data_IF_454947228695
#
_entry.id   IF_454947228695
#
_cell.length_a   1.000
_cell.length_b   1.000
_cell.length_c   1.000
_cell.angle_alpha   90.00
_cell.angle_beta   90.00
_cell.angle_gamma   90.00
#
_symmetry.space_group_name_H-M   'P 1'
#
loop_
_entity.id
_entity.type
_entity.pdbx_description
1 polymer ?
#
# COMPACT_ATOMS: atom_id res chain seq x y z
N UNK A 1 28.96 -33.49 -53.13
CA UNK A 1 28.85 -34.00 -51.19
C UNK A 1 28.84 -33.01 -50.56
N UNK A 2 28.05 -32.91 -49.81
CA UNK A 2 27.87 -31.50 -48.83
C UNK A 2 27.40 -32.72 -47.91
N UNK A 3 27.90 -32.32 -46.78
CA UNK A 3 27.39 -33.10 -45.32
C UNK A 3 26.21 -32.94 -44.84
N UNK A 4 25.33 -33.80 -44.17
CA UNK A 4 24.52 -33.85 -43.40
C UNK A 4 24.47 -34.16 -41.96
N UNK A 5 24.19 -32.85 -41.29
CA UNK A 5 24.19 -33.04 -39.88
C UNK A 5 22.89 -33.27 -39.59
N UNK A 6 22.53 -34.82 -38.47
CA UNK A 6 21.24 -34.95 -37.84
C UNK A 6 20.95 -34.34 -36.43
N UNK A 7 20.60 -32.93 -36.54
CA UNK A 7 20.77 -33.09 -34.95
C UNK A 7 19.63 -31.60 -35.01
N UNK A 8 18.31 -32.01 -35.38
CA UNK A 8 17.53 -31.08 -35.50
C UNK A 8 16.22 -31.32 -34.35
N UNK A 9 17.02 -30.40 -33.35
CA UNK A 9 16.27 -30.37 -32.10
C UNK A 9 15.86 -28.62 -32.25
N UNK A 10 14.55 -28.57 -32.86
CA UNK A 10 13.45 -27.40 -32.71
C UNK A 10 13.18 -27.02 -31.79
N UNK A 11 13.87 -26.82 -30.73
CA UNK A 11 12.85 -26.39 -29.57
C UNK A 11 11.96 -25.50 -29.42
N UNK A 12 10.93 -26.09 -30.32
CA UNK A 12 9.51 -24.90 -30.41
C UNK A 12 9.43 -24.22 -29.00
N UNK A 13 10.14 -23.13 -28.87
CA UNK A 13 9.62 -22.02 -28.05
C UNK A 13 8.10 -22.14 -28.13
N UNK A 14 7.11 -22.27 -26.69
CA UNK A 14 5.99 -22.27 -26.55
C UNK A 14 5.64 -20.71 -26.36
N UNK A 15 5.06 -19.86 -27.17
CA UNK A 15 4.93 -18.50 -26.83
C UNK A 15 4.41 -18.16 -25.08
N UNK A 16 5.58 -17.84 -24.32
CA UNK A 16 4.91 -17.43 -22.78
C UNK A 16 3.62 -16.22 -23.21
N UNK A 17 2.23 -16.43 -23.52
CA UNK A 17 1.43 -15.99 -23.65
C UNK A 17 1.45 -15.06 -22.02
N UNK A 18 2.15 -14.46 -21.18
CA UNK A 18 1.61 -13.17 -20.09
C UNK A 18 0.46 -12.66 -20.66
N UNK A 19 -0.83 -12.50 -19.94
CA UNK A 19 -1.85 -11.36 -20.73
C UNK A 19 -1.49 -10.25 -20.89
N UNK A 20 -1.04 -9.91 -21.93
CA UNK A 20 -0.91 -8.52 -22.65
C UNK A 20 -1.26 -7.44 -21.24
N UNK A 21 -0.32 -6.75 -21.04
CA UNK A 21 -0.65 -5.76 -19.38
C UNK A 21 -1.14 -4.36 -19.84
N UNK A 22 -2.03 -3.71 -19.32
CA UNK A 22 -2.43 -2.27 -19.39
C UNK A 22 -1.74 -1.26 -19.28
N UNK A 23 -1.29 -1.53 -18.10
CA UNK A 23 -0.48 -0.37 -17.28
C UNK A 23 0.84 -1.66 -16.61
N UNK A 24 1.62 -0.80 -16.57
CA UNK A 24 3.16 -1.13 -15.84
C UNK A 24 3.45 -0.14 -15.20
N UNK A 25 3.81 -0.32 -14.03
CA UNK A 25 4.56 0.37 -13.00
C UNK A 25 5.28 -0.32 -12.11
N UNK A 26 6.66 0.38 -12.20
CA UNK A 26 7.96 -0.22 -11.38
C UNK A 26 7.81 0.81 -9.87
N UNK A 27 8.32 -0.08 -8.74
CA UNK A 27 7.95 0.14 -7.46
C UNK A 27 9.69 0.29 -7.12
N UNK A 28 9.95 2.01 -6.58
CA UNK A 28 11.10 2.13 -6.03
C UNK A 28 10.90 2.39 -4.48
N UNK A 29 12.12 2.45 -3.72
CA UNK A 29 12.01 2.51 -2.31
C UNK A 29 13.00 3.87 -2.67
N UNK A 30 13.20 4.98 -1.92
CA UNK A 30 13.84 6.24 -1.90
C UNK A 30 14.84 5.70 -0.66
N UNK A 31 16.20 5.53 -0.60
CA UNK A 31 17.03 5.27 0.23
C UNK A 31 17.05 6.68 1.15
N UNK A 32 17.07 6.37 2.39
CA UNK A 32 17.26 6.93 3.77
C UNK A 32 15.83 8.31 3.96
N UNK A 33 15.13 7.58 5.13
CA UNK A 33 15.32 6.14 6.03
C UNK A 33 13.60 4.98 5.43
N UNK A 34 13.55 5.19 4.30
CA UNK A 34 12.71 3.95 4.18
C UNK A 34 10.99 4.49 4.55
N UNK A 35 11.12 6.13 4.18
CA UNK A 35 9.65 6.34 4.70
C UNK A 35 8.83 6.66 3.52
N UNK A 36 9.60 6.70 1.81
CA UNK A 36 9.14 7.04 1.03
C UNK A 36 9.06 5.92 -0.17
N UNK A 37 8.19 5.91 -0.88
CA UNK A 37 8.11 4.75 -2.20
C UNK A 37 7.48 5.40 -2.86
N UNK A 38 7.14 4.91 -4.62
CA UNK A 38 6.73 5.37 -5.55
C UNK A 38 6.69 4.66 -6.45
N UNK A 39 5.60 4.79 -7.29
CA UNK A 39 4.68 3.95 -8.25
C UNK A 39 5.75 5.03 -9.65
N UNK A 40 6.07 4.05 -10.70
CA UNK A 40 6.42 5.18 -11.93
C UNK A 40 6.48 3.89 -13.24
N UNK A 41 6.21 4.48 -14.78
CA UNK A 41 5.94 3.92 -15.58
C UNK A 41 7.46 3.24 -16.04
N UNK A 42 8.27 4.19 -16.03
CA UNK A 42 9.88 4.21 -16.37
C UNK A 42 10.88 4.96 -14.92
N UNK A 43 12.58 4.20 -15.00
CA UNK A 43 12.90 4.80 -14.42
C UNK A 43 13.27 6.42 -14.04
N UNK A 44 12.71 7.12 -15.26
CA UNK A 44 13.14 8.78 -15.66
C UNK A 44 11.80 9.37 -15.51
N UNK A 45 10.51 8.90 -15.88
CA UNK A 45 9.41 9.31 -15.57
C UNK A 45 9.13 9.87 -14.28
N UNK A 46 8.41 10.71 -14.07
CA UNK A 46 7.59 11.26 -13.14
C UNK A 46 6.90 10.30 -12.27
N UNK A 47 6.87 9.76 -10.74
CA UNK A 47 5.98 9.02 -10.28
C UNK A 47 4.21 9.20 -10.54
N UNK A 48 3.52 8.14 -10.96
CA UNK A 48 2.05 8.53 -10.80
C UNK A 48 1.46 7.70 -9.81
N UNK A 49 2.15 7.19 -8.39
CA UNK A 49 2.15 6.98 -6.95
C UNK A 49 3.03 7.30 -6.40
N UNK A 50 2.51 8.25 -5.14
CA UNK A 50 3.55 7.98 -3.92
C UNK A 50 2.79 7.48 -2.97
N UNK A 51 4.14 6.73 -1.65
CA UNK A 51 3.76 6.39 -0.67
C UNK A 51 4.45 7.16 0.65
N UNK A 52 4.06 7.73 1.26
CA UNK A 52 4.72 8.56 2.30
C UNK A 52 4.62 7.32 3.47
N UNK A 53 5.58 6.74 4.16
CA UNK A 53 5.22 6.05 5.39
C UNK A 53 6.04 6.32 6.48
N UNK A 54 5.66 6.46 7.66
CA UNK A 54 6.42 7.11 8.66
C UNK A 54 7.43 5.93 9.25
N UNK A 55 8.47 6.20 9.36
CA UNK A 55 9.31 5.06 10.65
C UNK A 55 10.21 5.94 10.92
N UNK A 56 10.83 5.56 12.33
CA UNK A 56 10.12 4.33 13.05
C UNK A 56 8.77 3.95 13.17
N UNK A 57 8.23 2.94 13.38
CA UNK A 57 7.29 2.46 13.87
C UNK A 57 7.27 1.20 14.95
N UNK A 58 7.25 1.55 15.80
CA UNK A 58 7.52 0.32 16.45
C UNK A 58 6.33 -0.74 17.32
N UNK A 59 4.65 0.42 17.41
CA UNK A 59 3.83 0.09 17.66
C UNK A 59 2.93 0.42 16.31
N UNK A 60 2.14 -0.92 16.22
CA UNK A 60 0.61 -0.54 15.50
C UNK A 60 0.20 0.87 14.93
N UNK A 61 0.20 1.41 16.22
CA UNK A 61 -0.85 2.48 15.52
C UNK A 61 0.05 3.53 15.40
N UNK A 62 1.55 3.55 15.29
CA UNK A 62 2.46 4.18 14.64
C UNK A 62 2.17 4.60 13.10
N UNK A 63 2.17 3.44 12.66
CA UNK A 63 2.49 2.69 11.18
C UNK A 63 0.82 3.42 10.53
N UNK A 64 1.03 4.54 9.80
CA UNK A 64 0.01 4.96 9.13
C UNK A 64 0.59 5.88 8.00
N UNK A 65 0.99 5.18 6.90
CA UNK A 65 1.15 5.49 5.50
C UNK A 65 0.22 6.16 4.67
N UNK A 66 0.38 7.34 4.35
CA UNK A 66 -0.63 8.00 3.51
C UNK A 66 0.09 7.62 1.88
N UNK A 67 -0.40 7.60 1.45
CA UNK A 67 -0.67 7.11 -0.49
C UNK A 67 -1.48 8.51 -1.11
N UNK A 68 -1.00 8.69 -2.09
CA UNK A 68 -0.97 10.12 -3.03
C UNK A 68 -1.30 9.01 -4.60
N UNK A 69 -1.65 10.03 -5.21
CA UNK A 69 -2.11 10.48 -6.69
C UNK A 69 -0.81 11.16 -7.15
N UNK A 70 -0.08 10.99 -7.79
CA UNK A 70 1.00 11.86 -8.76
C UNK A 70 2.16 11.22 -7.33
N UNK A 71 3.19 12.37 -8.27
CA UNK A 71 4.47 12.52 -7.15
C UNK A 71 4.80 12.76 -6.00
N UNK A 72 6.09 13.08 -5.34
CA UNK A 72 6.50 13.60 -4.52
C UNK A 72 5.83 14.90 -3.61
N UNK A 73 4.81 14.98 -2.89
CA UNK A 73 3.91 15.88 -2.46
C UNK A 73 4.82 17.03 -1.84
N UNK A 74 6.01 16.91 -1.26
CA UNK A 74 6.94 18.01 -0.79
C UNK A 74 7.14 18.70 -1.55
N UNK A 75 7.14 18.37 -3.02
CA UNK A 75 7.53 19.33 -4.39
C UNK A 75 6.68 19.33 -5.19
N UNK A 76 5.51 18.27 -5.59
CA UNK A 76 4.49 18.33 -6.07
C UNK A 76 3.19 18.46 -5.07
N UNK A 77 2.66 20.35 -5.42
CA UNK A 77 1.65 20.20 -4.66
C UNK A 77 0.23 19.41 -5.68
N UNK A 78 0.98 19.52 -6.24
CA UNK A 78 -0.52 18.95 -7.35
C UNK A 78 -0.61 17.67 -7.17
N UNK A 79 0.01 16.59 -6.35
CA UNK A 79 -0.27 15.83 -5.55
C UNK A 79 -1.16 15.42 -4.15
N UNK A 80 -2.12 15.09 -4.88
CA UNK A 80 -3.43 14.68 -3.71
C UNK A 80 -2.92 13.23 -3.26
N UNK A 81 -3.63 13.42 -1.63
CA UNK A 81 -3.61 12.02 -1.18
C UNK A 81 -5.18 11.50 -1.15
N UNK A 82 -5.26 9.90 -1.49
CA UNK A 82 -6.11 9.36 -1.66
C UNK A 82 -6.08 8.11 -1.07
N UNK A 83 -5.38 7.88 -0.15
CA UNK A 83 -5.30 7.00 0.85
C UNK A 83 -4.82 6.78 1.95
N UNK A 84 -5.07 5.95 2.95
CA UNK A 84 -4.00 5.87 4.23
C UNK A 84 -4.63 4.69 4.76
N UNK A 85 -4.07 4.40 5.65
CA UNK A 85 -3.67 2.75 6.07
C UNK A 85 -3.05 2.84 7.59
N UNK A 86 -3.82 1.89 8.26
CA UNK A 86 -3.58 1.46 9.54
C UNK A 86 -3.26 -0.17 10.04
N UNK A 87 -2.26 -0.66 10.63
CA UNK A 87 -2.59 -2.12 10.63
C UNK A 87 -2.74 -2.55 12.45
N UNK A 88 -2.49 -3.43 12.61
CA UNK A 88 -2.96 -4.53 13.68
C UNK A 88 -1.39 -5.20 14.09
N UNK A 89 -1.36 -5.42 15.22
CA UNK A 89 0.27 -5.89 15.69
C UNK A 89 0.94 -6.51 14.78
N UNK A 90 0.05 -7.45 14.50
CA UNK A 90 0.71 -8.63 13.48
C UNK A 90 0.75 -8.81 12.30
N UNK A 91 0.67 -7.67 11.63
CA UNK A 91 0.79 -7.31 10.16
C UNK A 91 -0.18 -8.27 9.53
N UNK A 92 -1.42 -8.52 10.07
CA UNK A 92 -1.90 -9.54 9.26
C UNK A 92 -3.77 -8.80 9.26
N UNK A 93 -3.76 -7.71 9.84
CA UNK A 93 -5.17 -6.96 9.17
C UNK A 93 -4.59 -5.58 8.95
N UNK A 94 -5.11 -5.36 7.98
CA UNK A 94 -5.51 -3.60 7.32
C UNK A 94 -6.57 -3.22 7.32
N UNK A 95 -6.55 -1.85 8.19
CA UNK A 95 -7.72 -0.66 7.77
C UNK A 95 -7.49 0.09 6.59
N UNK A 96 -7.78 0.35 5.60
CA UNK A 96 -8.06 1.18 4.36
C UNK A 96 -8.66 1.99 4.09
N UNK A 97 -8.76 3.52 4.12
CA UNK A 97 -9.45 4.46 3.71
C UNK A 97 -8.77 4.76 2.10
N UNK A 98 -9.64 4.78 1.54
CA UNK A 98 -9.05 4.79 0.27
C UNK A 98 -10.57 6.10 -1.12
N UNK A 99 -9.91 7.20 -1.58
CA UNK A 99 -11.06 7.78 -2.34
C UNK A 99 -10.10 9.35 -2.20
N UNK A 100 -10.58 10.59 -2.93
CA UNK A 100 -9.57 11.95 -2.70
C UNK A 100 -10.42 12.21 -1.36
N UNK A 101 -11.68 11.99 -0.73
CA UNK A 101 -12.06 12.81 0.07
C UNK A 101 -10.97 12.34 1.52
N UNK A 102 -10.38 11.31 1.49
CA UNK A 102 -9.04 11.16 2.40
C UNK A 102 -8.29 12.20 2.34
N UNK A 103 -7.82 13.58 1.57
CA UNK A 103 -7.20 14.30 1.85
C UNK A 103 -8.25 15.37 2.89
N UNK A 104 -9.26 15.44 2.83
CA UNK A 104 -10.10 16.19 3.99
C UNK A 104 -10.21 15.80 5.12
N UNK A 105 -10.30 14.32 5.21
CA UNK A 105 -10.40 13.53 6.15
C UNK A 105 -8.83 13.66 7.44
N UNK A 106 -7.57 13.67 6.82
CA UNK A 106 -6.45 14.01 7.26
C UNK A 106 -6.47 15.60 7.43
N UNK A 107 -6.97 16.71 7.01
CA UNK A 107 -6.88 18.16 7.46
C UNK A 107 -8.00 18.31 8.77
N UNK A 108 -9.26 17.50 8.56
CA UNK A 108 -9.96 17.25 9.72
C UNK A 108 -9.47 16.88 10.90
N UNK A 109 -8.47 16.01 11.01
CA UNK A 109 -8.25 15.07 11.97
C UNK A 109 -6.86 15.88 12.48
N UNK A 110 -5.95 16.44 11.80
CA UNK A 110 -5.43 18.02 11.96
C UNK A 110 -5.71 19.01 12.85
N UNK A 111 -7.15 19.15 12.26
CA UNK A 111 -7.67 20.11 12.91
C UNK A 111 -8.10 19.95 14.57
N UNK A 112 -8.68 18.70 14.39
CA UNK A 112 -8.59 18.42 16.15
C UNK A 112 -7.96 17.77 16.97
N UNK A 113 -6.66 17.51 16.28
CA UNK A 113 -5.91 17.53 16.68
C UNK A 113 -5.18 19.22 17.39
N UNK A 114 -5.36 19.94 16.83
CA UNK A 114 -4.21 21.35 17.62
C UNK A 114 -5.95 21.73 18.29
N UNK A 115 -7.09 21.55 18.01
CA UNK A 115 -7.75 22.13 19.23
C UNK A 115 -7.73 21.46 20.62
N UNK A 116 -7.63 20.19 20.20
CA UNK A 116 -6.83 18.88 21.61
C UNK A 116 -5.91 19.71 22.36
N UNK A 117 -4.89 19.96 21.62
CA UNK A 117 -3.61 20.34 21.98
C UNK A 117 -3.74 21.86 22.52
N UNK A 118 -4.55 22.45 22.03
CA UNK A 118 -5.03 23.93 23.03
C UNK A 118 -5.46 23.61 24.07
N UNK A 119 -6.23 23.21 24.13
CA UNK A 119 -7.33 22.66 25.53
C UNK A 119 -6.53 22.42 26.34
N UNK A 120 -6.22 20.82 26.58
CA UNK A 120 -4.84 20.80 26.91
C UNK A 120 -3.70 21.97 27.81
N UNK A 121 -3.52 22.37 26.59
CA UNK A 121 -2.40 23.99 26.98
C UNK A 121 -3.33 24.71 28.25
N UNK A 122 -4.33 24.98 27.74
CA UNK A 122 -5.25 25.78 28.58
C UNK A 122 -5.23 25.41 30.11
N UNK A 123 -5.45 23.41 29.90
CA UNK A 123 -6.33 23.34 31.27
C UNK A 123 -4.58 23.12 32.24
N UNK A 124 -3.86 22.65 31.74
CA UNK A 124 -2.65 22.79 32.59
C UNK A 124 -2.39 23.99 32.77
N UNK A 125 -2.51 25.14 31.77
CA UNK A 125 -1.85 26.84 32.20
C UNK A 125 -3.02 26.99 33.36
N UNK A 126 -4.45 26.42 33.79
CA UNK A 126 -5.18 26.81 34.25
C UNK A 126 -4.69 26.27 35.62
N UNK A 127 -3.93 24.62 35.65
CA UNK A 127 -4.02 24.11 37.22
C UNK A 127 -2.53 24.68 37.35
N UNK A 128 -1.64 25.54 36.85
CA UNK A 128 -0.95 26.34 37.16
C UNK A 128 -1.01 27.94 37.87
N UNK A 129 -2.09 27.89 38.00
CA UNK A 129 -2.84 29.48 38.35
C UNK A 129 -2.25 30.47 37.27
N UNK A 130 -2.01 30.16 36.05
CA UNK A 130 -1.67 30.96 34.69
C UNK A 130 -2.60 31.61 34.03
N UNK A 131 -3.20 32.70 33.68
CA UNK A 131 -3.76 33.01 33.04
C UNK A 131 -3.86 32.69 31.34
N UNK A 132 -5.30 32.86 30.61
CA UNK A 132 -5.06 31.86 29.82
C UNK A 132 -4.85 32.93 28.78
N UNK A 133 -4.35 32.34 27.04
CA UNK A 133 -3.66 32.53 26.42
C UNK A 133 -4.27 32.70 25.05
N UNK A 134 -4.68 33.09 24.36
CA UNK A 134 -5.54 33.12 22.78
C UNK A 134 -4.39 32.40 22.26
N UNK A 135 -5.26 31.60 21.09
CA UNK A 135 -4.41 30.66 20.16
C UNK A 135 -3.44 31.10 19.59
N UNK A 136 -2.65 30.86 18.79
CA UNK A 136 -1.47 31.79 18.13
C UNK A 136 -2.12 31.82 15.64
N UNK A 137 -3.14 30.86 16.22
CA UNK A 137 -3.56 30.36 15.09
C UNK A 137 -5.31 30.36 15.29
N UNK A 138 -6.48 30.65 14.54
CA UNK A 138 -7.65 30.65 14.70
C UNK A 138 -7.74 28.97 14.74
N UNK A 139 -8.59 28.69 15.49
CA UNK A 139 -8.99 27.26 15.73
C UNK A 139 -10.08 26.74 14.19
N UNK A 140 -9.53 26.59 13.40
CA UNK A 140 -10.28 26.07 12.06
C UNK A 140 -11.76 24.92 12.69
N UNK A 141 -13.01 25.24 12.08
CA UNK A 141 -13.79 24.00 12.71
C UNK A 141 -13.70 22.86 11.48
N UNK A 142 -14.01 21.51 11.86
CA UNK A 142 -14.16 20.41 11.39
C UNK A 142 -15.06 21.05 9.98
N UNK A 143 -14.65 20.54 9.01
CA UNK A 143 -15.52 20.33 7.48
C UNK A 143 -16.17 19.12 7.31
N UNK A 144 -17.12 19.10 6.71
CA UNK A 144 -17.58 17.98 5.93
C UNK A 144 -16.79 17.21 4.47
N UNK A 145 -17.18 16.20 4.60
CA UNK A 145 -16.34 15.83 3.74
C UNK A 145 -16.52 15.40 2.55
N UNK A 146 -16.33 16.24 1.21
CA UNK A 146 -16.95 16.32 0.24
C UNK A 146 -16.75 15.08 -0.64
N UNK A 147 -15.64 15.19 -1.13
CA UNK A 147 -14.76 13.85 -1.67
C UNK A 147 -15.35 12.24 -1.18
N UNK A 148 -15.23 11.35 -2.13
CA UNK A 148 -15.00 10.45 -1.84
C UNK A 148 -14.59 9.27 -0.93
N UNK A 149 -14.64 8.87 0.07
CA UNK A 149 -13.98 7.84 0.97
C UNK A 149 -14.69 6.75 1.29
N UNK A 150 -14.02 5.94 0.63
CA UNK A 150 -14.65 4.36 0.78
C UNK A 150 -13.59 3.35 1.93
N UNK A 151 -14.15 2.81 3.07
CA UNK A 151 -13.12 1.71 3.42
C UNK A 151 -13.13 0.34 3.58
N UNK A 152 -11.93 0.09 3.15
CA UNK A 152 -11.69 -1.84 2.79
C UNK A 152 -10.47 -2.11 3.72
N UNK A 153 -11.00 -3.40 4.49
CA UNK A 153 -10.23 -4.07 5.39
C UNK A 153 -9.38 -5.05 4.91
N UNK A 154 -8.25 -4.84 4.41
CA UNK A 154 -7.11 -6.41 3.77
C UNK A 154 -7.24 -7.41 5.35
N UNK A 155 -7.02 -8.40 5.51
CA UNK A 155 -6.90 -9.55 6.04
C UNK A 155 -6.21 -10.82 5.56
N UNK A 156 -5.20 -11.02 6.72
CA UNK A 156 -5.01 -12.62 6.02
C UNK A 156 -5.92 -13.70 6.76
N UNK A 157 -5.86 -14.48 5.61
CA UNK A 157 -7.09 -15.58 6.07
C UNK A 157 -6.62 -16.78 6.95
N UNK A 158 -5.03 -16.71 7.39
CA UNK A 158 -4.35 -17.49 8.25
C UNK A 158 -3.45 -16.72 8.52
N UNK A 159 -3.04 -17.29 10.26
CA UNK A 159 -1.91 -16.61 10.94
C UNK A 159 -1.00 -16.68 9.98
N UNK A 160 -0.19 -18.00 9.07
CA UNK A 160 0.65 -18.21 8.28
C UNK A 160 0.58 -18.01 7.11
N UNK A 161 -0.56 -17.93 6.44
CA UNK A 161 -0.96 -17.62 5.16
C UNK A 161 -0.60 -16.77 4.18
N UNK A 162 0.10 -17.02 2.65
CA UNK A 162 0.30 -16.00 2.39
C UNK A 162 -0.31 -14.84 1.42
N UNK A 163 -1.80 -15.14 2.12
CA UNK A 163 -2.92 -14.67 1.25
C UNK A 163 -3.33 -13.38 2.14
N UNK A 164 -3.29 -12.25 1.43
CA UNK A 164 -4.11 -10.94 2.25
C UNK A 164 -5.49 -11.12 1.27
N UNK A 165 -6.70 -10.97 1.64
CA UNK A 165 -7.81 -11.15 0.78
C UNK A 165 -8.36 -9.16 1.45
N UNK A 166 -9.07 -8.72 0.72
CA UNK A 166 -9.74 -7.58 0.98
C UNK A 166 -11.19 -7.40 -0.16
N UNK A 167 -12.38 -6.59 -0.12
CA UNK A 167 -13.30 -6.39 -0.94
C UNK A 167 -13.13 -4.95 -1.31
N UNK A 168 -13.79 -4.56 -2.57
CA UNK A 168 -14.23 -3.57 -2.44
C UNK A 168 -15.35 -3.83 -3.46
N UNK A 169 -16.39 -2.74 -3.43
CA UNK A 169 -17.60 -3.27 -4.00
C UNK A 169 -18.21 -4.21 -4.13
N UNK A 170 -18.11 -5.24 -2.92
CA UNK A 170 -18.78 -6.43 -2.45
C UNK A 170 -17.99 -7.46 -3.57
N UNK A 171 -16.85 -7.25 -4.21
CA UNK A 171 -15.86 -8.21 -4.75
C UNK A 171 -14.90 -8.34 -3.87
N UNK A 172 -14.93 -9.57 -3.82
CA UNK A 172 -13.30 -10.18 -2.76
C UNK A 172 -11.91 -10.04 -4.17
N UNK A 173 -11.13 -9.53 -3.66
CA UNK A 173 -9.92 -9.65 -4.33
C UNK A 173 -8.44 -10.05 -3.26
N UNK A 174 -7.63 -11.39 -3.85
CA UNK A 174 -7.02 -11.98 -3.25
C UNK A 174 -5.42 -11.79 -3.64
N UNK A 175 -4.36 -11.35 -2.81
CA UNK A 175 -3.17 -11.24 -3.13
C UNK A 175 -2.84 -12.64 -2.69
N UNK A 176 -2.28 -13.54 -3.49
CA UNK A 176 -1.66 -14.66 -3.66
C UNK A 176 -0.18 -14.95 -3.65
N UNK A 177 0.55 -15.39 -2.95
CA UNK A 177 2.00 -15.44 -3.38
C UNK A 177 1.99 -16.73 -3.95
N UNK A 178 3.29 -16.20 -5.27
CA UNK A 178 3.63 -17.24 -6.27
C UNK A 178 5.30 -17.72 -6.20
N UNK A 179 4.81 -19.14 -5.06
CA UNK A 179 6.16 -19.75 -5.37
C UNK A 179 6.29 -20.76 -6.90
N UNK A 180 5.29 -20.21 -7.63
CA UNK A 180 5.18 -20.91 -8.84
C UNK A 180 5.40 -21.19 -10.40
N UNK A 181 5.95 -19.88 -10.35
CA UNK A 181 6.35 -19.79 -11.69
C UNK A 181 8.30 -20.00 -12.14
N UNK A 182 8.56 -20.60 -10.85
CA UNK A 182 10.23 -20.93 -11.06
C UNK A 182 10.22 -22.53 -11.62
N UNK A 183 11.34 -22.45 -12.67
CA UNK A 183 11.55 -23.98 -13.10
C UNK A 183 11.55 -24.86 -11.64
N UNK A 184 11.17 -26.47 -11.86
CA UNK A 184 11.32 -27.43 -11.10
C UNK A 184 12.09 -27.57 -9.58
N UNK A 185 13.45 -26.97 -10.36
CA UNK A 185 14.82 -27.02 -9.47
C UNK A 185 15.09 -25.89 -8.61
N UNK A 186 14.42 -24.87 -9.02
CA UNK A 186 14.16 -23.74 -8.01
C UNK A 186 13.40 -23.21 -7.06
N UNK A 187 12.36 -24.48 -7.12
CA UNK A 187 11.13 -23.87 -5.96
C UNK A 187 11.29 -25.00 -4.88
N UNK A 188 12.43 -25.14 -4.72
CA UNK A 188 12.76 -25.52 -3.16
C UNK A 188 13.80 -24.94 -2.81
N UNK A 189 14.49 -23.83 -3.05
CA UNK A 189 15.18 -22.77 -2.40
C UNK A 189 14.27 -22.04 -1.69
N UNK A 190 14.57 -21.72 -0.41
CA UNK A 190 13.98 -20.80 0.79
C UNK A 190 14.15 -19.69 0.48
N UNK A 191 13.75 -18.48 -0.60
CA UNK A 191 14.37 -17.20 -0.97
C UNK A 191 13.85 -16.56 -1.88
N UNK A 192 13.28 -17.46 -2.57
CA UNK A 192 13.90 -16.78 -4.20
C UNK A 192 12.59 -16.44 -5.05
N UNK A 193 11.63 -16.25 -4.91
CA UNK A 193 10.55 -15.80 -5.83
C UNK A 193 9.83 -14.54 -4.96
N UNK A 194 9.38 -13.93 -4.87
CA UNK A 194 8.39 -13.02 -4.24
C UNK A 194 7.50 -12.09 -4.79
N UNK A 195 6.82 -13.18 -6.06
CA UNK A 195 6.00 -12.55 -7.18
C UNK A 195 4.82 -13.13 -5.99
N UNK A 196 3.85 -11.96 -6.25
CA UNK A 196 2.44 -11.85 -5.97
C UNK A 196 1.30 -11.79 -7.27
N UNK A 197 0.24 -12.37 -7.33
CA UNK A 197 -1.12 -11.83 -7.98
C UNK A 197 -1.91 -11.99 -7.34
N UNK A 198 -2.29 -10.92 -7.53
CA UNK A 198 -4.01 -10.45 -7.41
C UNK A 198 -5.13 -11.18 -8.06
N UNK A 199 -5.62 -12.11 -7.71
CA UNK A 199 -6.91 -12.67 -8.41
C UNK A 199 -8.65 -12.07 -7.80
N UNK A 200 -9.63 -11.67 -8.98
CA UNK A 200 -10.79 -11.62 -7.60
C UNK A 200 -11.48 -12.82 -7.04
N UNK A 201 -13.20 -12.59 -7.08
CA UNK A 201 -14.07 -13.76 -6.82
C UNK A 201 -13.51 -14.60 -8.08
N UNK A 202 -13.57 -14.65 -8.93
CA UNK A 202 -14.02 -16.10 -10.17
C UNK A 202 -12.20 -16.38 -10.41
N UNK A 203 -11.50 -16.27 -8.94
CA UNK A 203 -9.64 -16.53 -9.60
C UNK A 203 -9.15 -15.94 -10.69
N UNK A 204 -9.81 -15.22 -11.32
CA UNK A 204 -9.16 -14.58 -12.60
C UNK A 204 -8.27 -13.89 -12.22
N UNK A 205 -6.81 -13.24 -13.06
CA UNK A 205 -5.63 -12.67 -12.31
C UNK A 205 -6.10 -11.13 -12.88
N UNK A 206 -5.85 -10.46 -12.16
CA UNK A 206 -6.11 -8.81 -12.66
C UNK A 206 -4.97 -7.97 -12.33
N UNK A 207 -3.71 -8.68 -11.49
CA UNK A 207 -2.59 -7.76 -11.23
C UNK A 207 -1.55 -9.00 -11.22
N UNK A 208 -0.40 -8.30 -10.80
CA UNK A 208 0.78 -9.15 -11.02
C UNK A 208 1.71 -8.60 -10.48
N UNK A 209 2.42 -8.81 -9.48
CA UNK A 209 3.74 -7.82 -9.19
C UNK A 209 4.93 -9.37 -9.31
N UNK A 210 6.10 -8.54 -9.32
CA UNK A 210 6.99 -8.91 -10.04
C UNK A 210 8.29 -8.59 -9.02
N UNK A 211 8.65 -9.31 -8.09
CA UNK A 211 9.79 -8.63 -7.17
C UNK A 211 11.28 -8.99 -7.48
N UNK A 212 11.75 -7.82 -7.91
CA UNK A 212 13.19 -7.92 -7.90
C UNK A 212 14.20 -8.85 -7.09
N UNK A 213 14.55 -10.09 -7.74
CA UNK A 213 15.43 -10.88 -6.81
C UNK A 213 16.63 -10.19 -5.68
N UNK A 214 17.20 -9.41 -6.40
CA UNK A 214 18.48 -8.77 -5.91
C UNK A 214 18.01 -6.78 -5.19
N UNK A 215 17.06 -6.81 -5.46
CA UNK A 215 16.26 -5.79 -5.02
C UNK A 215 16.78 -5.01 -3.25
N UNK A 216 17.27 -6.04 -2.54
CA UNK A 216 17.52 -5.08 -0.90
C UNK A 216 19.09 -5.07 -1.42
N UNK A 217 19.82 -5.73 -2.78
CA UNK A 217 21.41 -5.66 -2.60
C UNK A 217 21.90 -4.90 -3.70
N UNK A 218 20.91 -4.59 -4.74
CA UNK A 218 21.31 -3.37 -5.78
C UNK A 218 21.27 -1.88 -5.16
N UNK A 219 22.70 -1.38 -5.80
CA UNK A 219 22.84 -0.15 -5.73
C UNK A 219 21.61 0.75 -5.96
N UNK A 220 21.50 2.17 -4.86
CA UNK A 220 20.34 3.01 -5.92
C UNK A 220 21.08 3.71 -6.67
N UNK A 221 20.33 3.71 -7.78
CA UNK A 221 20.39 4.59 -9.29
C UNK A 221 20.28 6.29 -8.97
N UNK A 222 21.25 6.67 -9.18
CA UNK A 222 21.18 8.34 -9.05
C UNK A 222 20.53 8.56 -10.31
N UNK A 223 19.31 9.90 -9.92
CA UNK A 223 19.09 10.90 -11.21
C UNK A 223 18.94 12.03 -11.03
N UNK A 224 19.20 12.56 -12.45
CA UNK A 224 19.51 14.21 -12.43
C UNK A 224 17.85 14.77 -12.07
N UNK A 225 18.00 16.01 -11.15
CA UNK A 225 16.85 16.78 -10.63
C UNK A 225 16.12 16.09 -9.46
N UNK A 226 15.15 17.30 -8.91
CA UNK A 226 14.18 17.05 -7.69
C UNK A 226 12.93 16.48 -8.47
N UNK A 227 12.34 15.44 -8.04
CA UNK A 227 12.17 15.60 -6.39
C UNK A 227 12.60 13.80 -5.99
N UNK A 228 13.43 12.85 -6.72
CA UNK A 228 13.26 11.58 -6.81
C UNK A 228 14.92 10.98 -7.12
N UNK A 229 15.75 12.57 -6.78
CA UNK A 229 17.17 12.01 -7.15
C UNK A 229 18.12 10.59 -6.89
N UNK A 230 17.58 9.56 -5.81
CA UNK A 230 18.17 8.75 -5.42
C UNK A 230 17.07 7.47 -5.12
N UNK A 231 16.79 6.53 -6.02
CA UNK A 231 16.28 5.53 -5.67
C UNK A 231 16.41 4.29 -6.33
N UNK A 232 16.23 3.32 -5.53
CA UNK A 232 16.69 1.79 -5.60
C UNK A 232 15.27 1.10 -6.04
N UNK A 233 15.26 0.08 -7.41
CA UNK A 233 14.13 -0.36 -7.65
C UNK A 233 13.90 -2.05 -7.18
N UNK A 234 12.98 -2.27 -6.65
CA UNK A 234 12.29 -2.99 -5.63
C UNK A 234 11.34 -4.40 -6.58
N UNK A 235 10.45 -4.20 -7.94
CA UNK A 235 9.92 -4.58 -8.73
C UNK A 235 8.98 -4.38 -9.97
N UNK A 236 8.67 -4.90 -10.19
CA UNK A 236 7.23 -4.47 -11.32
C UNK A 236 5.90 -4.92 -10.93
N UNK A 237 5.03 -3.87 -11.02
CA UNK A 237 3.51 -4.21 -10.90
C UNK A 237 2.93 -3.99 -12.29
N UNK A 238 2.56 -5.28 -12.69
CA UNK A 238 1.87 -5.52 -13.92
C UNK A 238 -0.24 -5.21 -13.91
N UNK A 239 -0.94 -4.43 -14.39
CA UNK A 239 -2.31 -4.42 -14.32
C UNK A 239 -2.59 -5.10 -15.63
N UNK A 240 -3.25 -6.12 -15.49
CA UNK A 240 -4.38 -6.67 -16.61
C UNK A 240 -5.59 -6.21 -17.24
N UNK A 241 -6.13 -6.26 -18.22
CA UNK A 241 -7.26 -5.58 -18.91
C UNK A 241 -8.43 -6.26 -18.08
N UNK A 242 -8.32 -7.32 -17.56
CA UNK A 242 -9.47 -7.84 -16.85
C UNK A 242 -9.69 -7.10 -15.38
N UNK A 243 -8.85 -6.16 -15.37
CA UNK A 243 -8.99 -5.52 -13.89
C UNK A 243 -9.82 -4.14 -14.25
N UNK A 244 -10.26 -3.72 -15.58
CA UNK A 244 -10.88 -2.57 -15.90
C UNK A 244 -11.96 -3.17 -16.95
N UNK A 245 -11.88 -4.30 -17.06
CA UNK A 245 -13.02 -5.24 -17.72
C UNK A 245 -14.12 -5.20 -16.77
N UNK A 246 -14.39 -4.63 -15.47
CA UNK A 246 -15.65 -4.71 -14.56
C UNK A 246 -16.42 -3.82 -14.32
N UNK A 247 -17.89 -3.83 -14.82
CA UNK A 247 -18.83 -2.94 -14.88
C UNK A 247 -18.46 -2.19 -13.58
N UNK A 248 -18.82 -0.40 -13.62
CA UNK A 248 -18.65 0.44 -12.99
C UNK A 248 -19.28 0.14 -11.45
N UNK A 249 -18.65 -0.71 -10.01
CA UNK A 249 -19.16 -0.76 -9.31
C UNK A 249 -20.13 0.08 -8.68
N UNK A 250 -21.57 -0.12 -8.06
CA UNK A 250 -22.35 0.98 -6.90
C UNK A 250 -21.38 0.07 -6.18
N UNK A 251 -20.88 1.06 -5.42
CA UNK A 251 -20.12 1.40 -4.48
C UNK A 251 -21.55 1.59 -3.16
N UNK A 252 -22.46 2.03 -3.55
CA UNK A 252 -23.34 2.69 -2.35
C UNK A 252 -23.99 1.44 -1.49
N UNK A 253 -23.50 0.07 -2.32
CA UNK A 253 -24.32 -1.39 -1.34
C UNK A 253 -23.11 -1.82 -0.90
N UNK A 254 -21.87 -1.67 -0.96
CA UNK A 254 -20.54 -1.94 -0.31
C UNK A 254 -20.88 -1.67 1.36
N UNK A 255 -22.68 -1.66 1.55
CA UNK A 255 -22.39 -1.24 3.26
C UNK A 255 -21.89 -2.72 3.64
N UNK A 256 -21.29 -2.94 5.39
CA UNK A 256 -20.34 -3.83 5.84
C UNK A 256 -21.88 -4.50 6.21
N UNK A 257 -22.42 -5.39 6.09
CA UNK A 257 -23.77 -6.22 6.21
C UNK A 257 -22.33 -7.28 7.28
N UNK A 258 -22.20 -7.28 8.54
CA UNK A 258 -21.79 -8.01 9.31
C UNK A 258 -20.82 -7.73 10.83
N UNK A 259 -20.59 -6.49 10.37
CA UNK A 259 -19.31 -5.94 11.53
C UNK A 259 -20.08 -5.39 12.54
N UNK A 260 -19.71 -6.49 13.93
CA UNK A 260 -20.15 -5.62 15.44
C UNK A 260 -19.76 -4.80 16.14
N UNK A 261 -20.66 -4.16 16.70
CA UNK A 261 -20.90 -2.56 17.30
C UNK A 261 -19.75 -2.07 17.49
N UNK A 262 -18.41 -2.34 17.32
CA UNK A 262 -16.96 -1.20 17.43
C UNK A 262 -16.94 -0.25 16.15
N UNK A 263 -17.92 -0.34 14.98
CA UNK A 263 -17.29 0.00 14.12
C UNK A 263 -18.36 1.44 13.71
N UNK A 264 -19.01 2.17 14.73
CA UNK A 264 -20.08 3.54 14.33
C UNK A 264 -18.86 4.43 14.00
N UNK A 265 -18.00 4.55 15.10
CA UNK A 265 -17.16 5.32 14.99
C UNK A 265 -16.14 5.50 14.21
N UNK A 266 -16.47 4.59 12.61
CA UNK A 266 -15.61 4.61 11.30
C UNK A 266 -16.30 4.93 9.98
N UNK A 267 -17.42 4.25 10.55
CA UNK A 267 -18.71 4.79 9.43
C UNK A 267 -19.06 6.47 9.35
N UNK A 268 -18.43 7.19 10.24
CA UNK A 268 -18.74 8.54 10.45
C UNK A 268 -17.86 9.11 9.72
N UNK A 269 -16.95 8.65 8.71
CA UNK A 269 -15.99 9.55 7.78
C UNK A 269 -16.59 8.88 6.59
N UNK A 270 -16.95 7.76 6.09
CA UNK A 270 -17.39 7.81 4.72
C UNK A 270 -18.09 8.23 4.53
N UNK A 271 -18.03 8.52 2.92
CA UNK A 271 -18.64 9.44 1.96
C UNK A 271 -18.55 8.50 1.18
N UNK A 272 -19.91 7.99 0.81
CA UNK A 272 -19.87 6.60 -0.52
C UNK A 272 -20.75 7.29 -1.93
N UNK A 273 -20.94 8.68 -1.36
CA UNK A 273 -21.67 9.62 -2.27
C UNK A 273 -20.58 11.34 -3.22
N UNK A 274 -19.88 11.19 -2.57
CA UNK A 274 -18.98 12.01 -2.87
C UNK A 274 -17.54 11.70 -4.32
N UNK A 275 -17.44 12.59 -4.81
CA UNK A 275 -17.02 12.59 -6.28
C UNK A 275 -15.70 11.76 -5.88
N UNK A 276 -14.92 11.43 -6.82
CA UNK A 276 -13.87 10.65 -7.41
C UNK A 276 -13.53 10.24 -8.62
N UNK A 277 -12.04 11.35 -9.06
CA UNK A 277 -11.77 11.46 -10.12
C UNK A 277 -10.62 10.67 -10.71
N UNK A 278 -10.20 9.55 -9.66
CA UNK A 278 -9.23 8.41 -10.44
C UNK A 278 -10.16 7.25 -10.85
N UNK A 279 -9.58 6.22 -10.89
CA UNK A 279 -10.15 4.60 -11.18
C UNK A 279 -9.18 3.83 -9.78
N UNK A 280 -11.03 3.66 -8.75
CA UNK A 280 -10.65 3.29 -7.40
C UNK A 280 -10.12 1.78 -7.43
N UNK A 281 -10.60 0.96 -8.36
CA UNK A 281 -9.77 -0.26 -8.48
C UNK A 281 -8.13 -0.33 -8.65
N UNK A 282 -7.71 0.34 -9.39
CA UNK A 282 -6.24 0.72 -9.70
C UNK A 282 -5.58 1.02 -8.96
N UNK A 283 -5.97 2.11 -7.69
CA UNK A 283 -5.73 2.59 -7.02
C UNK A 283 -5.46 1.76 -5.75
N UNK A 284 -7.09 0.52 -5.49
CA UNK A 284 -6.80 0.17 -4.82
C UNK A 284 -5.91 -1.29 -4.54
N UNK A 285 -5.47 -1.77 -5.84
CA UNK A 285 -4.26 -2.32 -6.14
C UNK A 285 -3.02 -2.38 -5.80
N UNK A 286 -2.62 -0.74 -6.78
CA UNK A 286 -1.42 -0.13 -6.20
C UNK A 286 -1.17 -0.28 -4.94
N UNK A 287 -2.12 0.52 -4.02
CA UNK A 287 -1.78 0.83 -2.57
C UNK A 287 -1.71 -0.32 -1.49
N UNK A 288 -2.67 -1.52 -1.91
CA UNK A 288 -2.46 -2.67 -1.59
C UNK A 288 -1.41 -3.62 -1.79
N UNK A 289 -0.72 -3.68 -2.95
CA UNK A 289 0.16 -4.41 -3.44
C UNK A 289 1.67 -3.59 -2.74
N UNK A 290 1.90 -2.35 -2.20
CA UNK A 290 2.84 -1.83 -1.96
C UNK A 290 2.58 -2.21 -0.19
N UNK A 291 1.56 -2.82 0.69
CA UNK A 291 1.44 -2.82 1.96
C UNK A 291 1.83 -4.84 1.86
N UNK A 292 1.17 -5.13 0.92
CA UNK A 292 1.86 -6.61 0.88
C UNK A 292 3.22 -6.65 0.84
N UNK A 293 3.76 -6.01 0.13
CA UNK A 293 5.55 -5.62 -0.53
C UNK A 293 6.15 -5.79 1.01
N UNK A 294 5.84 -4.57 1.71
CA UNK A 294 5.98 -4.02 2.89
C UNK A 294 5.47 -5.25 4.45
N UNK A 295 5.01 -5.76 4.31
CA UNK A 295 4.01 -6.58 5.58
C UNK A 295 5.04 -7.65 4.76
N UNK A 296 5.29 -8.10 3.93
CA UNK A 296 6.15 -9.80 3.70
C UNK A 296 7.56 -9.23 4.02
N UNK A 297 7.75 -8.36 3.69
CA UNK A 297 9.31 -7.69 4.34
C UNK A 297 9.96 -7.88 5.61
N UNK A 298 8.56 -7.00 6.21
CA UNK A 298 8.33 -6.58 8.00
C UNK A 298 8.67 -8.12 8.31
N UNK A 299 7.66 -9.25 7.95
CA UNK A 299 7.39 -10.37 8.72
C UNK A 299 8.45 -11.32 8.69
N UNK A 300 9.76 -11.19 7.67
CA UNK A 300 10.56 -11.67 7.57
C UNK A 300 11.75 -11.25 8.50
N UNK A 301 12.08 -10.13 8.54
CA UNK A 301 12.44 -9.15 9.78
C UNK A 301 11.92 -9.35 11.21
N UNK A 302 10.88 -8.97 11.29
CA UNK A 302 10.32 -9.13 13.27
C UNK A 302 10.36 -10.21 13.59
N UNK A 303 9.74 -11.48 13.01
CA UNK A 303 10.07 -13.02 13.64
C UNK A 303 11.27 -12.99 14.10
N UNK A 304 12.35 -12.45 13.54
CA UNK A 304 13.42 -12.11 14.38
C UNK A 304 13.56 -11.07 15.50
N UNK A 305 13.26 -10.12 15.34
CA UNK A 305 13.04 -8.69 16.98
C UNK A 305 12.05 -9.62 17.77
N UNK A 306 11.12 -10.28 17.05
CA UNK A 306 9.95 -10.70 18.42
C UNK A 306 10.63 -11.81 19.25
N UNK A 307 11.26 -12.80 18.13
CA UNK A 307 12.05 -13.77 18.89
C UNK A 307 13.24 -13.74 19.90
N UNK A 308 14.29 -12.80 19.30
CA UNK A 308 14.77 -12.08 20.62
C UNK A 308 14.51 -11.28 21.28
N UNK A 309 13.35 -10.20 21.30
CA UNK A 309 12.86 -9.73 22.62
C UNK A 309 12.20 -10.95 23.72
N UNK A 310 11.44 -11.98 23.09
CA UNK A 310 11.12 -13.15 24.19
C UNK A 310 12.89 -14.30 24.43
N UNK A 311 13.35 -14.07 24.05
CA UNK A 311 14.92 -14.59 23.96
C UNK A 311 15.16 -13.58 25.37
N UNK A 312 15.51 -12.96 25.35
CA UNK A 312 16.05 -11.61 26.34
C UNK A 312 14.91 -11.48 27.58
N UNK A 313 13.75 -11.85 27.53
CA UNK A 313 12.72 -11.93 28.56
C UNK A 313 13.07 -12.98 29.47
N UNK A 314 13.28 -14.32 28.55
CA UNK A 314 13.44 -15.54 29.03
C UNK A 314 14.64 -16.23 29.46
N UNK A 315 15.93 -14.92 29.09
CA UNK A 315 17.39 -15.38 29.64
C UNK A 315 17.71 -14.96 30.21
N UNK A 316 17.22 -14.34 31.40
CA UNK A 316 17.85 -12.92 32.61
C UNK A 316 17.36 -14.10 33.82
#
# INVERSE_FOLDING_TARGET
MASLDPSGHTCTQLPSHDPESVKTLQLYRRISPGRKHLFASSPSSLAQYFVVNPVPHKHAGQWKPIFYRGDNPKYCPSSTPIARSSRTSMWNSFRIELGDGVAEVLENKRRRKERKSYERRQKFRRWFCMGETPPKKELEDEREVAGYVAVLKMSRGRFMGRTLKWELGGREYKWKGTRTFLPGSVKKVKGVSQDFKLVNSDNVVIATFEKDRWSVFKPSEKYEGTPNKKKSYTGTLRIHPSAYATPDVDYTKSGPEGTREGNEKFLKNMNLEGSHAGNLTEEAIVFTCWIVVEAEHRIRYKVLDEIEEIGESFGG
#
